data_IF_144025253915
#
_entry.id   IF_144025253915
#
_cell.length_a   1.000
_cell.length_b   1.000
_cell.length_c   1.000
_cell.angle_alpha   90.00
_cell.angle_beta   90.00
_cell.angle_gamma   90.00
#
_symmetry.space_group_name_H-M   'P 1'
#
loop_
_entity.id
_entity.type
_entity.pdbx_description
1 polymer ?
#
# COMPACT_ATOMS: atom_id res chain seq x y z
N UNK A 1 23.17 10.38 26.77
CA UNK A 1 23.57 10.60 25.10
C UNK A 1 23.21 10.63 23.58
N UNK A 2 23.47 11.86 23.35
CA UNK A 2 22.43 12.07 22.71
C UNK A 2 22.78 11.25 21.05
N UNK A 3 21.75 10.68 20.53
CA UNK A 3 21.60 10.03 19.42
C UNK A 3 21.99 10.53 18.14
N UNK A 4 23.09 10.14 17.68
CA UNK A 4 23.78 10.96 16.49
C UNK A 4 22.21 11.14 15.29
N UNK A 5 22.04 12.40 14.37
CA UNK A 5 20.82 12.03 13.55
C UNK A 5 20.89 11.02 12.39
N UNK A 6 20.42 10.11 11.73
CA UNK A 6 20.46 9.19 11.00
C UNK A 6 20.34 9.81 9.75
N UNK A 7 21.21 10.22 9.06
CA UNK A 7 21.25 10.70 7.66
C UNK A 7 20.84 9.80 6.66
N UNK A 8 19.89 10.82 5.84
CA UNK A 8 19.38 9.99 4.19
C UNK A 8 18.89 10.84 3.05
N UNK A 9 19.53 10.46 2.36
CA UNK A 9 19.35 11.19 0.93
C UNK A 9 17.77 11.49 0.54
N UNK A 10 16.81 10.97 0.95
CA UNK A 10 15.18 10.96 0.76
C UNK A 10 14.62 10.46 2.03
N UNK A 11 13.88 11.48 2.98
CA UNK A 11 12.66 10.92 3.35
C UNK A 11 11.35 11.22 2.66
N UNK A 12 10.56 9.65 3.11
CA UNK A 12 9.33 9.86 2.39
C UNK A 12 8.36 9.95 3.63
N UNK A 13 7.22 10.04 4.05
CA UNK A 13 6.28 11.13 5.12
C UNK A 13 5.36 10.21 4.26
N UNK A 14 4.52 8.94 5.08
CA UNK A 14 3.32 8.55 4.68
C UNK A 14 3.47 7.18 3.66
N UNK A 15 2.86 5.84 3.86
CA UNK A 15 2.85 4.84 3.43
C UNK A 15 1.76 4.01 2.73
N UNK A 16 1.45 5.45 1.68
CA UNK A 16 0.27 4.87 1.08
C UNK A 16 1.12 4.36 -0.51
N UNK A 17 -0.29 4.33 -1.36
CA UNK A 17 0.24 3.82 -2.50
C UNK A 17 1.50 4.98 -2.99
N UNK A 18 1.46 5.87 -3.23
CA UNK A 18 2.54 6.80 -3.82
C UNK A 18 3.63 6.27 -2.84
N UNK A 19 3.17 6.94 -1.98
CA UNK A 19 4.87 6.63 -0.86
C UNK A 19 5.63 5.28 -0.69
N UNK A 20 5.33 4.33 -1.10
CA UNK A 20 5.55 2.98 -1.65
C UNK A 20 6.25 2.97 -2.55
N UNK A 21 5.27 3.34 -3.95
CA UNK A 21 5.86 3.39 -4.90
C UNK A 21 7.16 4.39 -5.16
N UNK A 22 7.30 5.42 -4.51
CA UNK A 22 8.32 6.77 -4.37
C UNK A 22 9.51 5.61 -4.18
N UNK A 23 9.22 5.01 -2.58
CA UNK A 23 10.15 4.85 -2.36
C UNK A 23 10.87 3.67 -3.15
N UNK A 24 10.10 2.40 -3.58
CA UNK A 24 10.85 1.66 -4.61
C UNK A 24 11.52 2.12 -5.92
N UNK A 25 11.14 3.23 -6.29
CA UNK A 25 11.55 4.01 -7.09
C UNK A 25 13.27 4.82 -6.43
N UNK A 26 13.17 5.17 -6.15
CA UNK A 26 14.17 5.73 -5.60
C UNK A 26 15.20 5.02 -4.74
N UNK A 27 14.84 4.35 -4.43
CA UNK A 27 15.83 2.13 -3.70
C UNK A 27 16.46 2.54 -5.07
N UNK A 28 16.05 2.12 -6.32
CA UNK A 28 16.18 1.50 -7.74
C UNK A 28 17.70 2.73 -8.12
N UNK A 29 16.93 3.77 -7.93
CA UNK A 29 18.20 4.70 -8.25
C UNK A 29 19.61 4.87 -7.14
N UNK A 30 19.44 4.14 -6.65
CA UNK A 30 20.68 4.00 -5.57
C UNK A 30 20.43 4.95 -4.33
N UNK A 31 19.62 5.47 -4.11
CA UNK A 31 19.64 6.62 -3.08
C UNK A 31 19.04 5.87 -1.60
N UNK A 32 20.13 6.72 -0.49
CA UNK A 32 19.62 5.92 0.65
C UNK A 32 18.16 6.71 1.28
N UNK A 33 17.14 5.80 1.62
CA UNK A 33 15.88 6.77 1.68
C UNK A 33 14.85 5.46 2.17
N UNK A 34 14.42 6.22 3.81
CA UNK A 34 13.37 6.14 4.63
C UNK A 34 12.20 6.58 4.46
N UNK A 35 11.32 5.76 4.93
CA UNK A 35 9.61 6.14 4.85
C UNK A 35 9.25 5.67 5.95
N UNK A 36 8.53 7.19 6.98
CA UNK A 36 7.58 7.13 8.25
C UNK A 36 6.43 7.41 7.74
N UNK A 37 5.83 6.30 8.47
CA UNK A 37 4.19 6.28 8.53
C UNK A 37 3.81 6.34 9.76
N UNK A 38 2.73 6.87 10.19
CA UNK A 38 1.91 7.18 11.48
C UNK A 38 1.45 6.00 11.77
N UNK A 39 0.72 5.10 11.11
CA UNK A 39 -0.18 4.03 10.91
C UNK A 39 1.05 2.61 11.46
N UNK A 40 0.37 1.63 12.07
CA UNK A 40 1.29 0.17 12.36
C UNK A 40 1.49 -0.66 11.08
N UNK A 41 1.11 0.27 9.70
CA UNK A 41 1.34 -0.93 8.48
C UNK A 41 0.67 0.23 7.36
N UNK A 42 1.67 -0.49 6.46
CA UNK A 42 1.33 0.27 4.81
C UNK A 42 -0.15 -0.05 4.56
N UNK A 43 -0.30 1.25 3.85
CA UNK A 43 -1.78 1.21 2.90
C UNK A 43 -2.76 2.49 3.25
N UNK A 44 -1.93 3.65 3.83
CA UNK A 44 -1.75 4.93 3.68
C UNK A 44 -3.80 4.94 4.03
N UNK A 45 -4.21 6.11 3.18
CA UNK A 45 -5.80 5.92 3.30
C UNK A 45 -6.68 4.54 3.79
N UNK A 46 -6.23 3.71 3.30
CA UNK A 46 -6.81 2.27 3.42
C UNK A 46 -6.84 1.37 4.82
N UNK A 47 -5.32 1.87 5.41
CA UNK A 47 -4.61 1.51 6.45
C UNK A 47 -6.32 2.58 7.75
N UNK A 48 -6.10 4.01 7.67
CA UNK A 48 -7.00 4.43 8.14
C UNK A 48 -8.57 4.41 8.35
N UNK A 49 -9.11 4.53 7.47
CA UNK A 49 -10.59 4.56 6.60
C UNK A 49 -11.26 2.37 6.30
N UNK A 50 -11.53 2.69 8.10
CA UNK A 50 -12.30 1.39 7.72
C UNK A 50 -13.39 0.90 8.39
N UNK A 51 -14.23 1.86 7.69
CA UNK A 51 -16.05 2.14 7.67
C UNK A 51 -16.34 0.94 6.89
N UNK A 52 -17.75 0.22 7.72
CA UNK A 52 -18.28 -0.60 6.66
C UNK A 52 -18.65 -0.29 5.28
N UNK A 53 -18.53 -0.91 4.53
CA UNK A 53 -18.78 -1.04 2.95
C UNK A 53 -17.83 0.39 2.22
N UNK A 54 -16.49 0.34 2.87
CA UNK A 54 -15.60 1.32 2.60
C UNK A 54 -14.97 0.27 0.54
N UNK A 55 -15.07 1.28 0.06
CA UNK A 55 -14.92 0.77 -1.82
C UNK A 55 -14.02 1.66 -2.53
N UNK A 56 -13.36 1.05 -3.64
CA UNK A 56 -12.72 2.14 -4.75
C UNK A 56 -14.10 2.69 -5.61
N UNK A 57 -14.18 3.80 -6.27
CA UNK A 57 -14.86 4.21 -7.39
C UNK A 57 -13.89 4.30 -8.62
N UNK A 58 -12.92 3.28 -8.81
CA UNK A 58 -12.11 3.32 -9.91
C UNK A 58 -12.64 1.81 -10.59
N UNK A 59 -13.24 1.87 -11.81
CA UNK A 59 -13.63 0.84 -12.60
C UNK A 59 -12.12 0.12 -12.61
N UNK A 60 -12.29 -1.94 -12.85
CA UNK A 60 -11.35 -2.27 -13.32
C UNK A 60 -11.71 -2.60 -14.35
N UNK A 61 -10.59 -2.55 -15.48
CA UNK A 61 -11.16 -2.84 -16.77
C UNK A 61 -11.19 -4.36 -17.17
N UNK A 62 -12.42 -5.29 -17.03
CA UNK A 62 -12.65 -6.54 -16.84
C UNK A 62 -12.69 -6.95 -18.24
N UNK A 63 -12.44 -5.98 -19.45
CA UNK A 63 -12.38 -6.35 -21.03
C UNK A 63 -11.37 -7.30 -21.39
N UNK A 64 -10.12 -7.05 -20.13
CA UNK A 64 -9.09 -7.53 -20.63
C UNK A 64 -8.70 -8.97 -19.69
N UNK A 65 -8.47 -10.21 -20.43
CA UNK A 65 -8.21 -11.33 -19.89
C UNK A 65 -7.54 -11.56 -18.91
N UNK A 66 -6.88 -10.70 -18.53
CA UNK A 66 -5.73 -11.05 -17.19
C UNK A 66 -6.63 -10.43 -16.05
N UNK A 67 -7.73 -9.08 -16.01
CA UNK A 67 -8.42 -8.57 -15.26
C UNK A 67 -9.37 -9.44 -14.77
N UNK A 68 -9.98 -10.52 -15.75
CA UNK A 68 -11.28 -11.87 -15.25
C UNK A 68 -10.57 -12.68 -14.20
N UNK A 69 -9.33 -12.98 -14.50
CA UNK A 69 -8.84 -13.83 -13.19
C UNK A 69 -8.87 -13.54 -11.83
N UNK A 70 -8.73 -11.88 -11.43
CA UNK A 70 -8.87 -11.30 -10.65
C UNK A 70 -10.42 -11.21 -9.66
N UNK A 71 -11.46 -11.26 -10.34
CA UNK A 71 -13.02 -11.49 -10.02
C UNK A 71 -13.18 -13.16 -9.14
N UNK A 72 -12.09 -13.94 -9.61
CA UNK A 72 -12.31 -15.31 -9.70
C UNK A 72 -11.50 -16.08 -8.49
N UNK A 73 -10.63 -14.66 -7.79
CA UNK A 73 -9.63 -15.69 -7.11
C UNK A 73 -9.53 -15.20 -5.83
N UNK A 74 -10.87 -14.82 -5.20
CA UNK A 74 -10.61 -14.04 -4.02
C UNK A 74 -9.76 -12.39 -3.56
N UNK A 75 -9.07 -12.67 -4.72
CA UNK A 75 -8.25 -11.31 -4.86
C UNK A 75 -8.94 -10.45 -6.03
N UNK A 76 -9.87 -10.64 -5.83
CA UNK A 76 -10.65 -9.49 -6.65
C UNK A 76 -11.10 -8.11 -5.67
N UNK A 77 -11.75 -7.65 -6.40
CA UNK A 77 -12.61 -5.88 -5.97
C UNK A 77 -12.98 -6.51 -4.43
N UNK A 78 -13.29 -7.48 -4.11
CA UNK A 78 -13.72 -7.59 -2.34
C UNK A 78 -11.96 -7.40 -1.17
N UNK A 79 -11.25 -7.42 -1.91
CA UNK A 79 -9.98 -7.51 -1.72
C UNK A 79 -9.31 -5.99 -1.15
N UNK A 80 -10.26 -5.31 -1.50
CA UNK A 80 -10.52 -3.70 -1.49
C UNK A 80 -11.33 -3.34 -0.65
N UNK A 81 -12.18 -4.23 -0.22
CA UNK A 81 -13.27 -4.04 0.64
C UNK A 81 -12.96 -4.07 2.39
N UNK A 82 -13.20 -2.95 3.12
CA UNK A 82 -12.91 -3.27 4.47
C UNK A 82 -14.07 -4.38 5.14
N UNK A 83 -13.78 -5.18 5.07
CA UNK A 83 -14.68 -6.25 5.97
C UNK A 83 -14.84 -6.37 7.21
N UNK A 84 -15.91 -6.43 7.80
CA UNK A 84 -15.06 -6.47 9.50
C UNK A 84 -14.00 -6.75 10.42
N UNK A 85 -13.51 -8.04 9.37
CA UNK A 85 -12.16 -9.03 10.09
C UNK A 85 -10.87 -8.60 8.91
N UNK A 86 -11.15 -7.37 8.48
CA UNK A 86 -10.10 -7.23 6.76
C UNK A 86 -8.86 -6.41 7.70
N UNK A 87 -8.00 -7.11 8.51
CA UNK A 87 -7.20 -6.97 9.17
C UNK A 87 -5.70 -7.36 8.16
N UNK A 88 -6.29 -8.29 7.32
CA UNK A 88 -4.89 -8.90 6.31
C UNK A 88 -5.06 -8.58 5.30
N UNK A 89 -6.03 -8.31 4.64
CA UNK A 89 -5.85 -8.13 2.68
C UNK A 89 -5.24 -7.15 2.61
N UNK A 90 -4.87 -5.98 2.64
CA UNK A 90 -4.41 -4.79 2.09
C UNK A 90 -2.69 -4.69 2.16
N UNK A 91 -2.08 -4.91 3.12
CA UNK A 91 -1.21 -5.22 3.89
C UNK A 91 -0.01 -6.48 2.97
N UNK A 92 -1.29 -7.39 2.24
CA UNK A 92 -0.64 -8.54 1.65
C UNK A 92 0.13 -8.02 0.58
N UNK A 93 -0.69 -7.31 -0.39
CA UNK A 93 -0.31 -6.84 -1.50
C UNK A 93 1.27 -6.15 -1.76
N UNK A 94 1.06 -4.77 -0.88
CA UNK A 94 1.96 -4.03 -1.03
C UNK A 94 3.32 -5.09 -0.44
N UNK A 95 3.27 -5.90 0.98
CA UNK A 95 4.68 -6.50 0.93
C UNK A 95 5.16 -7.40 0.07
N UNK A 96 4.07 -7.86 -1.12
CA UNK A 96 4.37 -8.86 -2.16
C UNK A 96 4.78 -7.75 -3.61
N UNK A 97 4.66 -6.59 -3.42
CA UNK A 97 5.46 -5.57 -4.78
C UNK A 97 6.41 -5.46 -4.38
N UNK A 98 6.89 -5.25 -2.79
CA UNK A 98 8.38 -4.49 -2.85
C UNK A 98 9.25 -5.77 -2.54
#
# INVERSE_FOLDING_TARGET
MAENPQEFDVLIVGAGFEGVYTLHQTRNLGFSVKIFESGSDLGGIWFWNRYPDARVDSNIPLSNSRYQSYGKTGRGPSAFQAGPNSGSTSSTWIRNST
#
